data_IF_885564703657
#
_entry.id   IF_885564703657
#
_cell.length_a   1.000
_cell.length_b   1.000
_cell.length_c   1.000
_cell.angle_alpha   90.00
_cell.angle_beta   90.00
_cell.angle_gamma   90.00
#
_symmetry.space_group_name_H-M   'P 1'
#
loop_
_entity.id
_entity.type
_entity.pdbx_description
1 polymer ?
#
# COMPACT_ATOMS: atom_id res chain seq x y z
N UNK A 1 -3.21 -16.05 12.65
CA UNK A 1 -3.49 -14.75 12.44
C UNK A 1 -3.75 -14.22 11.67
N UNK A 2 -4.65 -14.04 10.64
CA UNK A 2 -5.12 -13.95 9.53
C UNK A 2 -4.89 -11.59 9.37
N UNK A 3 -3.18 -11.43 8.72
CA UNK A 3 -2.66 -10.26 9.33
C UNK A 3 -2.98 -9.29 7.89
N UNK A 4 -4.56 -8.69 7.64
CA UNK A 4 -5.47 -8.28 6.89
C UNK A 4 -4.70 -6.78 6.60
N UNK A 5 -3.40 -6.75 5.73
CA UNK A 5 -3.27 -5.77 5.32
C UNK A 5 -3.90 -4.90 4.05
N UNK A 6 -4.22 -3.83 3.73
CA UNK A 6 -4.65 -3.24 2.56
C UNK A 6 -4.21 -1.90 2.66
N UNK A 7 -3.61 -1.50 1.15
CA UNK A 7 -3.32 -0.43 0.48
C UNK A 7 -4.62 0.29 0.35
N UNK A 8 -4.51 1.64 1.11
CA UNK A 8 -5.08 2.61 0.79
C UNK A 8 -4.41 4.24 0.56
N UNK A 9 -5.59 4.82 -0.16
CA UNK A 9 -5.14 6.10 -0.43
C UNK A 9 -5.36 7.29 0.67
N UNK A 10 -4.82 8.29 1.35
CA UNK A 10 -4.50 8.93 2.19
C UNK A 10 -5.99 10.46 1.67
N UNK A 11 -6.75 10.99 1.81
CA UNK A 11 -7.40 12.37 1.48
C UNK A 11 -6.83 13.08 2.56
N UNK A 12 -7.12 14.54 2.38
CA UNK A 12 -6.89 15.48 3.55
C UNK A 12 -8.62 16.11 3.42
N UNK A 13 -8.38 16.20 4.86
CA UNK A 13 -10.19 16.56 5.34
C UNK A 13 -9.14 17.83 6.57
N UNK A 14 -9.43 19.17 6.47
CA UNK A 14 -9.29 19.83 7.33
C UNK A 14 -7.61 20.14 7.43
N UNK A 15 -7.08 20.33 8.54
CA UNK A 15 -5.67 20.16 8.79
C UNK A 15 -5.66 18.47 9.01
N UNK A 16 -6.24 17.62 8.54
CA UNK A 16 -5.80 15.90 9.03
C UNK A 16 -5.82 15.27 8.03
N UNK A 17 -5.02 14.34 7.69
CA UNK A 17 -5.10 13.16 6.60
C UNK A 17 -6.36 12.21 7.00
N UNK A 18 -6.74 11.95 6.21
CA UNK A 18 -7.55 10.81 6.42
C UNK A 18 -7.64 9.30 5.82
N UNK A 19 -7.67 7.94 6.00
CA UNK A 19 -7.75 7.07 5.21
C UNK A 19 -9.46 6.28 5.48
N UNK A 20 -9.73 5.68 4.74
CA UNK A 20 -11.40 5.15 4.62
C UNK A 20 -10.63 3.45 4.91
N UNK A 21 -11.39 2.56 5.75
CA UNK A 21 -10.95 1.81 6.59
C UNK A 21 -12.17 0.90 5.02
N UNK A 22 -11.42 -0.46 4.34
CA UNK A 22 -12.43 -0.99 3.14
C UNK A 22 -13.63 -1.56 4.53
N UNK A 23 -14.75 -2.05 3.49
CA UNK A 23 -15.77 -2.71 4.68
C UNK A 23 -15.09 -4.22 5.24
N UNK A 24 -14.23 -4.86 4.39
CA UNK A 24 -13.56 -6.31 4.46
C UNK A 24 -13.06 -5.77 5.90
N UNK A 25 -12.05 -5.12 6.06
CA UNK A 25 -11.38 -4.83 7.31
C UNK A 25 -12.25 -4.70 8.09
N UNK A 26 -13.64 -3.54 8.25
CA UNK A 26 -14.06 -3.41 9.42
C UNK A 26 -15.05 -4.57 10.02
N UNK A 27 -15.42 -5.45 8.53
CA UNK A 27 -16.16 -6.65 9.26
C UNK A 27 -15.14 -7.92 9.76
N UNK A 28 -14.27 -8.14 9.02
CA UNK A 28 -13.24 -8.90 9.67
C UNK A 28 -12.83 -8.78 11.63
N UNK A 29 -12.47 -7.33 10.98
CA UNK A 29 -12.20 -7.02 12.77
C UNK A 29 -13.22 -6.79 13.67
N UNK A 30 -14.57 -6.22 13.66
CA UNK A 30 -15.74 -6.13 13.96
C UNK A 30 -15.65 -4.46 14.64
N UNK A 31 -14.73 -3.58 13.92
CA UNK A 31 -14.64 -2.33 13.94
C UNK A 31 -15.80 -1.70 13.65
N UNK A 32 -16.28 -0.57 14.79
CA UNK A 32 -17.46 -0.14 14.88
C UNK A 32 -16.93 1.87 14.65
N UNK A 33 -17.73 2.23 14.33
CA UNK A 33 -17.75 3.66 14.36
C UNK A 33 -17.53 4.35 15.64
N UNK A 34 -16.87 5.17 16.17
CA UNK A 34 -16.47 5.57 17.20
C UNK A 34 -15.61 4.80 18.38
N UNK A 35 -15.24 3.74 17.92
CA UNK A 35 -14.04 2.89 18.25
C UNK A 35 -12.85 3.51 18.41
N UNK A 36 -11.95 3.18 19.41
CA UNK A 36 -10.47 3.93 19.15
C UNK A 36 -9.49 2.53 18.60
N UNK A 37 -9.15 3.45 17.86
CA UNK A 37 -7.87 1.70 17.00
C UNK A 37 -6.69 2.52 17.42
N UNK A 38 -6.03 0.95 17.45
CA UNK A 38 -4.24 1.25 16.71
C UNK A 38 -4.29 0.92 15.44
N UNK A 39 -3.43 1.72 14.79
CA UNK A 39 -2.86 1.71 13.86
C UNK A 39 -1.22 1.81 13.08
N UNK A 40 -1.06 1.08 12.53
CA UNK A 40 0.94 0.78 11.99
C UNK A 40 0.55 1.13 10.63
N UNK A 41 1.29 2.58 10.25
CA UNK A 41 1.37 3.26 9.16
C UNK A 41 2.72 2.78 8.62
N UNK A 42 2.65 2.11 7.12
CA UNK A 42 3.98 1.93 6.39
C UNK A 42 3.65 2.77 4.99
N UNK A 43 4.93 3.58 4.84
CA UNK A 43 4.72 4.30 3.80
C UNK A 43 4.99 3.43 2.95
N UNK A 44 4.58 3.27 1.52
CA UNK A 44 5.29 2.65 0.30
C UNK A 44 6.19 3.69 -0.62
N UNK A 45 7.54 3.22 -0.94
CA UNK A 45 7.81 3.83 -1.67
C UNK A 45 7.63 2.97 -2.97
N UNK A 46 7.40 3.65 -3.90
CA UNK A 46 7.03 3.01 -5.10
C UNK A 46 8.45 3.31 -5.77
N UNK A 47 8.91 1.99 -6.25
CA UNK A 47 10.43 1.65 -6.70
C UNK A 47 10.30 2.42 -8.14
N UNK A 48 11.37 3.20 -7.97
CA UNK A 48 11.20 3.74 -9.30
C UNK A 48 11.07 2.84 -10.97
N UNK A 49 10.82 1.70 -11.08
CA UNK A 49 10.83 0.99 -12.34
C UNK A 49 9.20 1.35 -12.51
N UNK A 50 9.39 1.92 -13.78
CA UNK A 50 8.02 1.88 -14.53
C UNK A 50 7.94 3.67 -14.18
N UNK A 51 8.67 4.69 -13.99
CA UNK A 51 8.68 5.55 -13.89
C UNK A 51 8.93 6.41 -15.09
N UNK A 52 9.67 5.90 -15.97
CA UNK A 52 10.28 6.00 -17.48
C UNK A 52 8.86 4.93 -18.00
N UNK A 53 8.34 5.52 -18.85
CA UNK A 53 7.43 4.60 -20.36
C UNK A 53 8.05 3.95 -20.73
N UNK A 54 8.00 2.53 -20.55
CA UNK A 54 8.90 1.15 -21.32
C UNK A 54 9.77 0.51 -20.35
N UNK A 55 9.77 0.87 -19.36
CA UNK A 55 10.91 -0.24 -18.69
C UNK A 55 10.08 -0.96 -17.67
N UNK A 56 10.24 -1.89 -17.67
CA UNK A 56 9.80 -3.25 -16.73
C UNK A 56 10.42 -3.50 -15.94
N UNK A 57 9.94 -4.00 -14.50
CA UNK A 57 10.48 -4.31 -13.31
C UNK A 57 11.62 -5.19 -14.23
N UNK A 58 13.32 -4.77 -13.45
CA UNK A 58 14.48 -5.86 -13.65
C UNK A 58 14.06 -7.23 -13.40
N UNK A 59 14.32 -8.04 -14.39
CA UNK A 59 14.07 -9.48 -14.55
C UNK A 59 15.14 -10.48 -14.88
N UNK A 60 15.11 -11.62 -14.27
CA UNK A 60 16.26 -12.67 -14.14
C UNK A 60 16.70 -12.47 -15.97
N UNK A 61 16.30 -12.62 -16.60
CA UNK A 61 16.29 -12.44 -17.67
C UNK A 61 17.38 -10.95 -18.00
N UNK A 62 17.24 -10.27 -17.63
CA UNK A 62 17.61 -8.81 -17.55
C UNK A 62 19.52 -8.97 -16.97
N UNK A 63 19.78 -9.85 -16.14
CA UNK A 63 20.92 -10.46 -15.52
C UNK A 63 21.93 -10.72 -16.59
N UNK A 64 20.84 -11.88 -17.42
CA UNK A 64 21.91 -12.96 -18.24
C UNK A 64 22.58 -12.00 -19.51
N UNK A 65 21.81 -10.83 -19.76
CA UNK A 65 21.96 -10.21 -20.85
C UNK A 65 23.50 -9.64 -20.73
N UNK A 66 23.86 -9.02 -19.28
CA UNK A 66 24.57 -8.33 -19.28
C UNK A 66 25.90 -8.25 -19.02
N UNK A 67 26.72 -9.98 -19.28
CA UNK A 67 27.51 -10.19 -19.84
C UNK A 67 28.34 -11.17 -21.18
N UNK A 68 27.62 -10.40 -22.00
CA UNK A 68 27.94 -10.83 -23.39
C UNK A 68 28.90 -9.58 -24.32
#
# INVERSE_FOLDING_TARGET
>A
MNNITSLVKTRRVGGSLVVTLPKEVTESKGIKEGEIVEITVKKLRVDGFGALRGIGPFTVDDELKANE
#
